data_IF_407955011327
#
_entry.id   IF_407955011327
#
_cell.length_a   1.000
_cell.length_b   1.000
_cell.length_c   1.000
_cell.angle_alpha   90.00
_cell.angle_beta   90.00
_cell.angle_gamma   90.00
#
_symmetry.space_group_name_H-M   'P 1'
#
loop_
_entity.id
_entity.type
_entity.pdbx_description
1 polymer ?
#
# COMPACT_ATOMS: atom_id res chain seq x y z
N UNK A 1 10.07 -2.42 -20.46
CA UNK A 1 10.99 -1.33 -19.87
C UNK A 1 10.40 -0.17 -18.38
N UNK A 2 10.38 -0.78 -17.45
CA UNK A 2 9.84 0.34 -16.42
C UNK A 2 10.87 1.66 -16.27
N UNK A 3 10.84 2.53 -16.33
CA UNK A 3 11.99 3.28 -15.64
C UNK A 3 11.74 3.49 -14.60
N UNK A 4 12.88 3.65 -13.72
CA UNK A 4 13.19 3.81 -12.17
C UNK A 4 13.24 5.49 -12.17
N UNK A 5 11.66 5.47 -11.79
CA UNK A 5 11.34 6.59 -11.35
C UNK A 5 11.45 6.74 -9.85
N UNK A 6 12.00 7.99 -8.87
CA UNK A 6 11.76 8.36 -7.31
C UNK A 6 11.67 9.85 -7.43
N UNK A 7 10.16 9.63 -7.57
CA UNK A 7 9.01 10.98 -7.62
C UNK A 7 8.80 11.15 -5.87
N UNK A 8 9.00 12.40 -5.58
CA UNK A 8 7.96 12.01 -4.15
C UNK A 8 6.63 13.26 -4.50
N UNK A 9 5.84 12.59 -4.34
CA UNK A 9 4.24 12.94 -4.53
C UNK A 9 3.66 13.11 -3.24
N UNK A 10 2.57 14.57 -2.86
CA UNK A 10 2.17 14.53 -1.75
C UNK A 10 1.15 13.82 -1.56
N UNK A 11 0.69 13.59 -0.22
CA UNK A 11 -0.74 12.53 0.38
C UNK A 11 -0.78 13.12 1.61
N UNK A 12 -2.08 14.57 1.42
CA UNK A 12 -2.42 15.03 2.58
C UNK A 12 -0.78 15.56 3.29
N UNK A 13 -0.53 15.25 4.55
CA UNK A 13 0.41 15.59 5.40
C UNK A 13 2.00 14.90 5.06
N UNK A 14 1.75 14.04 4.37
CA UNK A 14 2.93 12.87 3.79
C UNK A 14 2.95 12.81 2.55
N UNK A 15 4.35 13.02 2.26
CA UNK A 15 5.13 12.69 1.34
C UNK A 15 5.14 11.13 0.68
N UNK A 16 5.40 10.57 -0.44
CA UNK A 16 5.40 9.26 -0.93
C UNK A 16 5.83 8.98 -2.08
N UNK A 17 7.07 8.23 -2.04
CA UNK A 17 7.97 7.95 -3.58
C UNK A 17 7.33 6.01 -3.82
N UNK A 18 7.08 6.56 -4.78
CA UNK A 18 6.67 4.79 -5.13
C UNK A 18 7.28 4.37 -6.38
N UNK A 19 8.44 3.34 -6.27
CA UNK A 19 8.95 3.02 -7.34
C UNK A 19 8.68 1.99 -7.92
N UNK A 20 8.13 1.34 -9.16
CA UNK A 20 7.99 -0.03 -9.80
C UNK A 20 9.01 -0.78 -10.08
N UNK A 21 10.26 -0.16 -10.81
CA UNK A 21 11.37 -1.14 -10.91
C UNK A 21 11.77 -2.06 -9.37
N UNK A 22 11.86 -0.29 -8.44
CA UNK A 22 12.42 -1.15 -7.16
C UNK A 22 11.28 -1.77 -6.32
N UNK A 23 10.36 -1.87 -6.72
CA UNK A 23 9.12 -2.86 -5.90
C UNK A 23 9.21 -2.01 -4.26
N UNK A 24 9.68 -0.75 -4.10
CA UNK A 24 9.22 -0.01 -3.02
C UNK A 24 8.70 1.08 -2.71
N UNK A 25 8.43 1.20 -1.80
CA UNK A 25 7.54 2.42 -0.98
C UNK A 25 8.46 3.30 -0.34
N UNK A 26 8.87 4.36 0.18
CA UNK A 26 8.83 5.54 1.06
C UNK A 26 7.93 5.93 1.65
N UNK A 27 7.88 6.74 2.45
CA UNK A 27 7.52 8.01 2.99
C UNK A 27 8.11 8.93 3.73
N UNK A 28 7.82 10.53 3.76
CA UNK A 28 8.28 11.06 4.54
C UNK A 28 6.72 12.27 5.39
N UNK A 29 7.23 12.99 6.11
CA UNK A 29 6.63 14.12 6.64
C UNK A 29 7.35 15.44 7.10
N UNK A 30 6.86 16.15 7.01
CA UNK A 30 7.56 17.64 7.19
C UNK A 30 8.98 17.11 8.77
N UNK A 31 8.89 16.26 9.36
CA UNK A 31 9.64 15.61 10.01
C UNK A 31 10.90 15.05 9.76
N UNK A 32 10.48 14.86 8.55
CA UNK A 32 11.83 13.57 7.55
C UNK A 32 11.23 11.99 6.86
N UNK A 33 12.20 11.35 6.77
CA UNK A 33 11.71 10.08 6.81
C UNK A 33 10.78 9.64 7.89
N UNK A 34 9.48 8.52 7.28
CA UNK A 34 8.45 7.76 8.27
C UNK A 34 9.08 6.92 8.38
N UNK A 35 9.15 5.92 9.37
CA UNK A 35 8.87 4.72 9.97
C UNK A 35 7.86 4.04 8.81
N UNK A 36 8.69 2.93 7.89
CA UNK A 36 7.42 2.22 7.01
C UNK A 36 6.15 1.91 7.47
N UNK A 37 5.37 1.13 8.59
CA UNK A 37 4.48 0.88 9.32
C UNK A 37 3.79 2.53 9.25
N UNK A 38 4.69 3.00 10.16
CA UNK A 38 3.98 4.84 10.57
C UNK A 38 3.58 5.13 9.03
N UNK A 39 4.36 5.27 7.87
CA UNK A 39 3.60 5.79 6.44
C UNK A 39 2.52 5.48 5.98
N UNK A 40 2.58 3.82 6.10
CA UNK A 40 1.06 2.53 5.68
C UNK A 40 0.12 3.37 6.43
N UNK A 41 0.45 3.77 7.58
CA UNK A 41 -0.73 4.23 8.73
C UNK A 41 -1.42 5.13 8.20
N UNK A 42 -0.53 6.69 8.41
CA UNK A 42 -0.66 7.59 8.11
C UNK A 42 -1.83 7.54 6.52
N UNK A 43 -1.45 7.17 5.80
CA UNK A 43 -1.97 7.36 4.16
C UNK A 43 -3.14 6.40 4.02
N UNK A 44 -2.76 5.22 4.61
CA UNK A 44 -4.24 4.18 4.45
C UNK A 44 -4.72 3.75 5.81
N UNK A 45 -4.72 4.21 6.95
CA UNK A 45 -5.30 4.00 8.28
C UNK A 45 -6.55 3.93 8.56
N UNK A 46 -7.29 4.78 7.26
CA UNK A 46 -8.82 5.06 7.02
C UNK A 46 -9.53 4.20 6.34
N UNK A 47 -8.36 3.39 5.44
CA UNK A 47 -9.14 2.31 4.19
C UNK A 47 -10.15 1.31 5.29
N UNK A 48 -11.33 0.52 4.76
CA UNK A 48 -12.01 -0.70 5.11
C UNK A 48 -11.47 -1.58 4.57
N UNK A 49 -11.16 -2.70 5.63
CA UNK A 49 -11.41 -3.95 4.45
C UNK A 49 -12.93 -4.35 4.03
N UNK A 50 -12.37 -4.53 2.78
CA UNK A 50 -13.47 -5.16 2.32
C UNK A 50 -14.03 -6.56 2.07
N UNK A 51 -12.94 -7.61 1.88
CA UNK A 51 -12.64 -8.80 1.81
C UNK A 51 -11.15 -9.42 1.78
N UNK A 52 -11.02 -10.74 1.86
CA UNK A 52 -9.71 -11.58 1.73
C UNK A 52 -10.20 -12.39 0.40
N UNK A 53 -9.15 -12.48 -0.31
CA UNK A 53 -9.25 -13.60 -1.48
C UNK A 53 -7.86 -14.06 -1.84
N UNK A 54 -8.26 -15.63 -2.06
CA UNK A 54 -6.67 -16.43 -1.90
C UNK A 54 -6.07 -15.88 -3.41
N UNK A 55 -4.35 -15.54 -3.22
CA UNK A 55 -3.67 -14.82 -4.43
C UNK A 55 -2.80 -15.59 -5.21
N UNK A 56 -2.99 -15.47 -6.71
CA UNK A 56 -2.38 -16.73 -7.52
C UNK A 56 -1.14 -15.91 -7.96
N UNK A 57 -0.74 -14.38 -7.93
CA UNK A 57 0.54 -13.51 -8.28
C UNK A 57 0.77 -12.75 -7.60
N UNK A 58 0.10 -13.01 -6.07
CA UNK A 58 0.75 -11.98 -5.08
C UNK A 58 2.14 -12.72 -4.31
N UNK A 59 2.69 -11.97 -3.57
CA UNK A 59 3.76 -12.12 -2.86
C UNK A 59 3.46 -13.30 -1.68
N UNK A 60 2.06 -12.89 -0.83
CA UNK A 60 1.86 -13.81 0.08
C UNK A 60 0.63 -14.83 -0.41
N UNK A 61 0.08 -15.43 0.09
CA UNK A 61 -0.66 -16.35 -0.10
C UNK A 61 -2.58 -15.83 -0.24
N UNK A 62 -2.61 -14.56 0.33
CA UNK A 62 -3.66 -14.32 0.40
C UNK A 62 -3.68 -12.52 0.04
N UNK A 63 -4.83 -11.67 -0.78
CA UNK A 63 -4.72 -10.08 -1.08
C UNK A 63 -6.08 -9.89 -0.13
N UNK A 64 -5.96 -8.97 0.97
CA UNK A 64 -6.61 -8.49 1.41
C UNK A 64 -6.86 -7.44 0.68
N UNK A 65 -8.61 -6.99 0.09
CA UNK A 65 -9.00 -6.00 -0.95
C UNK A 65 -9.23 -4.92 0.52
N UNK A 66 -9.00 -3.44 0.26
CA UNK A 66 -9.48 -2.59 1.14
C UNK A 66 -10.18 -1.19 0.34
N UNK A 67 -11.39 -0.78 0.70
CA UNK A 67 -11.72 0.29 -0.21
C UNK A 67 -11.80 1.97 0.68
N UNK A 68 -11.55 3.08 -0.15
CA UNK A 68 -11.25 4.28 0.35
C UNK A 68 -12.02 4.71 0.97
N UNK A 69 -11.97 5.62 1.97
CA UNK A 69 -13.53 6.41 2.63
C UNK A 69 -13.73 6.94 2.12
N UNK A 70 -13.75 7.58 1.21
CA UNK A 70 -14.14 8.37 -0.26
C UNK A 70 -13.61 9.20 -1.14
N UNK A 71 -13.41 10.09 -2.00
CA UNK A 71 -12.88 10.66 -3.41
C UNK A 71 -11.49 11.00 -2.80
N UNK A 72 -11.27 11.37 -1.73
CA UNK A 72 -9.63 12.24 -1.43
C UNK A 72 -9.00 10.53 -1.33
N UNK A 73 -9.33 9.60 -1.20
CA UNK A 73 -9.15 8.39 -0.42
C UNK A 73 -8.55 7.74 -1.88
N UNK A 74 -9.40 7.88 -2.58
CA UNK A 74 -9.15 7.30 -3.97
C UNK A 74 -7.96 8.01 -4.74
N UNK A 75 -8.09 9.15 -4.60
CA UNK A 75 -6.88 10.15 -5.15
C UNK A 75 -5.75 9.42 -4.65
N UNK A 76 -5.48 8.99 -3.50
CA UNK A 76 -4.40 8.50 -2.71
C UNK A 76 -3.42 7.47 -3.45
N UNK A 77 -4.45 6.67 -4.19
CA UNK A 77 -4.37 5.34 -5.32
C UNK A 77 -3.41 5.76 -6.51
N UNK A 78 -4.08 7.14 -7.26
CA UNK A 78 -3.21 7.52 -8.10
C UNK A 78 -1.51 7.78 -7.65
N UNK A 79 -1.41 8.16 -6.69
CA UNK A 79 0.32 8.50 -6.66
C UNK A 79 1.05 6.91 -6.76
N UNK A 80 0.39 5.84 -6.61
CA UNK A 80 1.30 4.29 -6.67
C UNK A 80 1.19 3.62 -8.20
N UNK A 81 1.55 3.01 -8.49
CA UNK A 81 1.95 2.51 -9.98
C UNK A 81 0.64 1.46 -10.09
N UNK A 82 -0.36 1.31 -10.19
CA UNK A 82 -1.14 0.42 -10.66
C UNK A 82 -0.82 -0.86 -10.75
N UNK A 83 -1.23 -2.05 -10.30
CA UNK A 83 -1.19 -3.14 -10.62
C UNK A 83 0.19 -3.41 -10.59
N UNK A 84 1.52 -3.11 -9.71
CA UNK A 84 2.94 -3.21 -9.25
C UNK A 84 2.48 -3.42 -7.94
N UNK A 85 3.03 -4.40 -7.49
CA UNK A 85 3.60 -5.24 -6.02
C UNK A 85 4.79 -4.24 -5.90
N UNK A 86 4.66 -3.85 -4.26
CA UNK A 86 5.60 -2.57 -3.86
C UNK A 86 5.38 -3.18 -2.43
N UNK A 87 6.17 -3.30 -1.75
CA UNK A 87 6.76 -3.73 -0.17
C UNK A 87 6.98 -2.37 -0.01
N UNK A 88 5.72 -2.50 1.29
CA UNK A 88 5.07 -1.37 2.03
C UNK A 88 6.46 -1.01 3.51
N UNK A 89 6.65 -2.63 3.68
CA UNK A 89 7.08 -3.00 5.14
C UNK A 89 7.71 -4.59 4.89
N UNK A 90 8.51 -5.10 5.75
CA UNK A 90 9.41 -6.08 5.54
C UNK A 90 8.15 -7.17 5.11
N UNK A 91 7.89 -8.42 4.36
CA UNK A 91 7.16 -9.12 4.47
C UNK A 91 5.52 -8.33 4.51
N UNK A 92 5.34 -7.00 3.97
CA UNK A 92 3.67 -6.54 3.32
C UNK A 92 3.92 -5.89 2.04
N UNK A 93 3.23 -6.77 1.32
CA UNK A 93 3.48 -6.17 0.08
C UNK A 93 1.65 -5.37 -0.05
N UNK A 94 2.06 -3.80 -1.19
CA UNK A 94 0.71 -3.41 -1.55
C UNK A 94 0.43 -3.58 -3.09
N UNK A 95 -0.50 -3.33 -3.34
CA UNK A 95 -0.78 -3.22 -4.68
C UNK A 95 -1.91 -2.06 -4.92
N UNK A 96 -2.53 -1.65 -6.24
CA UNK A 96 -3.69 -0.78 -6.59
C UNK A 96 -4.07 -0.93 -8.00
N UNK A 97 -5.43 -0.97 -7.61
CA UNK A 97 -6.34 -1.04 -9.06
C UNK A 97 -6.65 0.48 -9.66
N UNK A 98 -6.04 1.38 -8.66
CA UNK A 98 -6.69 3.15 -9.13
C UNK A 98 -8.15 3.05 -7.89
N UNK A 99 -8.80 1.83 -7.84
CA UNK A 99 -10.23 1.78 -6.98
C UNK A 99 -9.93 1.49 -5.47
N UNK A 100 -9.19 0.31 -5.50
CA UNK A 100 -9.07 -0.66 -4.40
C UNK A 100 -7.56 -0.19 -3.64
N UNK A 101 -7.01 -0.62 -2.82
CA UNK A 101 -5.73 -0.66 -1.96
C UNK A 101 -6.12 -2.13 -2.06
N UNK A 102 -4.67 -3.00 -2.40
CA UNK A 102 -4.56 -4.81 -2.09
C UNK A 102 -3.84 -4.97 -1.56
N UNK A 103 -3.40 -5.85 -0.05
CA UNK A 103 -2.72 -6.05 0.71
C UNK A 103 -2.12 -7.40 0.66
N UNK A 104 -1.25 -7.82 0.62
CA UNK A 104 -0.68 -9.22 0.86
C UNK A 104 0.07 -9.48 1.73
N UNK A 105 -0.25 -9.98 2.53
CA UNK A 105 1.18 -9.86 3.69
C UNK A 105 2.00 -11.98 3.54
N UNK A 106 3.26 -11.73 3.26
CA UNK A 106 3.83 -12.78 3.01
C UNK A 106 3.52 -14.23 3.88
N UNK A 107 3.52 -14.23 5.53
CA UNK A 107 3.17 -14.40 6.83
C UNK A 107 1.56 -14.57 7.09
N UNK A 108 1.06 -15.40 6.87
CA UNK A 108 -0.51 -15.49 7.12
C UNK A 108 -0.83 -15.24 8.42
N UNK A 109 -0.06 -15.07 9.15
CA UNK A 109 -0.50 -14.78 10.67
C UNK A 109 -0.64 -13.17 10.80
N UNK A 110 0.24 -12.45 9.86
CA UNK A 110 -0.47 -10.88 9.83
C UNK A 110 -1.69 -11.06 9.04
N UNK A 111 -1.61 -11.80 8.22
CA UNK A 111 -3.09 -11.61 6.98
C UNK A 111 -4.37 -12.04 8.32
N UNK A 112 -4.18 -13.14 9.19
CA UNK A 112 -5.08 -13.20 9.79
C UNK A 112 -5.72 -12.16 10.98
N UNK A 113 -4.76 -11.39 11.74
CA UNK A 113 -4.91 -10.53 12.57
C UNK A 113 -5.46 -9.21 11.63
N UNK A 114 -4.63 -8.73 10.42
CA UNK A 114 -4.93 -7.79 9.71
C UNK A 114 -6.56 -7.70 9.08
N UNK A 115 -7.18 -9.38 8.84
CA UNK A 115 -8.16 -9.68 8.87
C UNK A 115 -9.42 -9.32 10.28
N UNK A 116 -9.02 -9.76 11.44
CA UNK A 116 -9.87 -9.35 12.81
C UNK A 116 -10.15 -8.03 13.24
N UNK A 117 -9.06 -7.31 12.53
CA UNK A 117 -8.88 -5.92 13.35
C UNK A 117 -9.99 -4.58 12.29
N UNK A 118 -10.76 -4.70 11.24
CA UNK A 118 -11.77 -4.48 10.03
C UNK A 118 -13.03 -5.08 10.63
#
# INVERSE_FOLDING_TARGET
MLECRHELQSVGAVSVMACATCASVQFWDDRGPLDRAEGVAQVFGSFSMRTTLPALGAPGPEAMVYDPPNRAGRKVLEVFPAHVWLEAQPGLWMSTDGDHLVLSPSDPTVSHHLGRGA
#
